data_IF_215065622802
#
_entry.id   IF_215065622802
#
_cell.length_a   1.000
_cell.length_b   1.000
_cell.length_c   1.000
_cell.angle_alpha   90.00
_cell.angle_beta   90.00
_cell.angle_gamma   90.00
#
_symmetry.space_group_name_H-M   'P 1'
#
loop_
_entity.id
_entity.type
_entity.pdbx_description
1 polymer ?
#
# COMPACT_ATOMS: atom_id res chain seq x y z
N UNK A 1 -8.74 6.65 25.61
CA UNK A 1 -8.50 8.06 25.42
C UNK A 1 -7.05 8.85 25.46
N UNK A 2 -6.32 8.95 27.10
CA UNK A 2 -5.09 9.35 26.83
C UNK A 2 -4.44 9.20 26.00
N UNK A 3 -3.90 8.09 25.25
CA UNK A 3 -2.92 8.05 24.33
C UNK A 3 -3.00 8.92 23.26
N UNK A 4 -4.39 9.32 22.20
CA UNK A 4 -4.53 9.83 21.26
C UNK A 4 -4.25 11.22 21.80
N UNK A 5 -4.78 12.11 22.62
CA UNK A 5 -4.58 13.56 23.48
C UNK A 5 -3.00 13.59 23.29
N UNK A 6 -2.29 12.75 24.28
CA UNK A 6 -0.68 12.34 23.98
C UNK A 6 -0.10 12.76 22.48
N UNK A 7 -0.65 11.90 21.60
CA UNK A 7 -0.25 12.25 20.31
C UNK A 7 -0.63 13.48 19.35
N UNK A 8 -2.26 14.08 19.72
CA UNK A 8 -2.72 15.12 19.46
C UNK A 8 -1.38 15.91 20.29
N UNK A 9 -1.56 16.36 21.50
CA UNK A 9 -0.37 17.37 21.97
C UNK A 9 1.22 17.37 21.19
N UNK A 10 1.75 16.16 21.31
CA UNK A 10 2.85 15.61 20.57
C UNK A 10 2.78 16.85 18.51
N UNK A 11 1.61 16.35 18.42
CA UNK A 11 1.78 16.57 16.92
C UNK A 11 1.83 18.28 16.58
N UNK A 12 0.73 19.07 17.90
CA UNK A 12 1.06 20.16 17.94
C UNK A 12 2.19 21.33 18.63
N UNK A 13 3.08 20.14 19.11
CA UNK A 13 4.22 20.90 19.58
C UNK A 13 5.41 20.86 18.15
N UNK A 14 5.31 19.54 17.53
CA UNK A 14 6.42 19.54 16.48
C UNK A 14 5.81 20.62 15.13
N UNK A 15 4.13 20.51 14.99
CA UNK A 15 3.79 21.59 14.02
C UNK A 15 4.10 22.77 14.42
N UNK A 16 4.32 23.44 15.71
CA UNK A 16 4.79 24.67 16.12
C UNK A 16 6.09 24.63 15.70
N UNK A 17 6.99 23.86 15.96
CA UNK A 17 8.42 23.94 16.04
C UNK A 17 8.74 23.88 14.04
N UNK A 18 8.38 23.13 13.48
CA UNK A 18 7.89 23.28 12.02
C UNK A 18 7.73 24.47 11.42
N UNK A 19 6.85 25.48 12.04
CA UNK A 19 6.75 26.58 11.59
C UNK A 19 7.81 27.31 12.03
N UNK A 20 8.87 27.23 12.97
CA UNK A 20 9.66 28.03 13.37
C UNK A 20 11.25 27.46 12.23
N UNK A 21 10.76 26.34 11.93
CA UNK A 21 12.49 25.91 11.01
C UNK A 21 12.73 24.96 11.61
N UNK A 22 13.76 24.35 10.06
CA UNK A 22 14.62 22.64 10.49
C UNK A 22 15.13 22.90 11.97
N UNK A 23 15.70 23.75 12.18
CA UNK A 23 16.30 23.56 13.61
C UNK A 23 15.63 23.39 14.72
N UNK A 24 14.63 23.78 14.85
CA UNK A 24 13.31 24.13 15.73
C UNK A 24 12.80 22.80 15.51
N UNK A 25 12.30 22.05 14.69
CA UNK A 25 11.68 21.24 14.68
C UNK A 25 12.78 19.90 14.85
N UNK A 26 14.07 19.76 14.29
CA UNK A 26 14.75 18.82 14.87
C UNK A 26 15.16 19.07 16.35
N UNK A 27 15.71 20.27 16.99
CA UNK A 27 15.76 20.06 18.47
C UNK A 27 14.44 19.51 19.51
N UNK A 28 13.26 20.33 18.79
CA UNK A 28 12.01 19.93 19.67
C UNK A 28 12.02 17.82 20.02
N UNK A 29 12.11 17.68 18.50
CA UNK A 29 12.49 15.69 18.53
C UNK A 29 13.52 15.15 19.23
N UNK A 30 14.42 16.20 18.80
CA UNK A 30 15.66 15.11 19.10
C UNK A 30 15.58 14.90 20.86
N UNK A 31 14.89 16.59 21.47
CA UNK A 31 14.89 16.41 23.34
C UNK A 31 13.93 15.54 23.67
N UNK A 32 12.63 14.84 22.97
CA UNK A 32 11.48 14.60 23.34
C UNK A 32 11.31 13.17 22.70
N UNK A 33 12.01 12.85 21.85
CA UNK A 33 11.74 11.30 20.72
C UNK A 33 11.69 10.00 21.92
N UNK A 34 12.71 9.94 22.70
CA UNK A 34 12.14 8.83 23.96
C UNK A 34 10.82 9.01 24.46
N UNK A 35 10.52 10.17 24.61
CA UNK A 35 9.16 10.05 25.32
C UNK A 35 7.83 10.35 24.50
N UNK A 36 8.72 10.40 23.26
CA UNK A 36 7.29 10.26 21.29
C UNK A 36 7.00 9.03 21.20
N UNK A 37 8.09 8.14 21.20
CA UNK A 37 8.09 7.07 21.03
C UNK A 37 8.19 5.62 21.66
N UNK A 38 7.87 6.45 23.18
CA UNK A 38 7.26 5.28 24.13
C UNK A 38 5.93 5.11 23.83
N UNK A 39 5.51 3.51 23.18
CA UNK A 39 4.26 3.34 23.14
C UNK A 39 4.94 1.75 22.44
N UNK A 40 4.31 0.65 22.58
CA UNK A 40 4.37 -0.22 22.15
C UNK A 40 3.38 -0.53 20.92
N UNK A 41 3.88 -0.91 19.57
CA UNK A 41 2.63 -0.73 18.60
C UNK A 41 2.44 -2.17 18.69
N UNK A 42 1.14 -2.49 18.10
CA UNK A 42 0.12 -3.92 18.30
C UNK A 42 1.13 -5.03 17.24
N UNK A 43 1.58 -5.94 17.52
CA UNK A 43 2.11 -6.76 16.99
C UNK A 43 1.45 -7.83 15.65
N UNK A 44 -0.09 -7.96 16.26
CA UNK A 44 -0.70 -8.70 15.74
C UNK A 44 -1.63 -7.13 14.42
N UNK A 45 -1.78 -7.67 13.06
CA UNK A 45 -2.71 -6.88 12.46
C UNK A 45 -3.94 -7.04 12.84
N UNK A 46 -5.24 -6.14 12.98
CA UNK A 46 -6.71 -6.25 12.96
C UNK A 46 -6.94 -7.13 11.38
N UNK A 47 -7.54 -8.09 11.61
CA UNK A 47 -8.39 -8.98 10.32
C UNK A 47 -10.07 -8.48 10.14
N UNK A 48 -9.81 -8.37 9.14
CA UNK A 48 -11.79 -7.74 8.17
C UNK A 48 -12.45 -8.21 9.75
N UNK A 49 -12.75 -9.44 10.01
CA UNK A 49 -13.61 -9.64 11.09
C UNK A 49 -13.32 -8.98 12.32
N UNK A 50 -12.85 -8.68 12.72
CA UNK A 50 -12.10 -7.80 14.01
C UNK A 50 -12.59 -6.12 13.93
N UNK A 51 -13.41 -5.88 12.69
CA UNK A 51 -13.24 -4.46 12.44
C UNK A 51 -14.90 -3.89 13.14
N UNK A 52 -15.36 -3.06 13.12
CA UNK A 52 -16.51 -2.00 13.39
C UNK A 52 -17.34 -2.51 12.52
N UNK A 53 -18.71 -3.07 12.72
CA UNK A 53 -19.45 -3.51 11.91
C UNK A 53 -19.83 -2.38 10.69
N UNK A 54 -19.32 -0.85 11.07
CA UNK A 54 -19.45 0.11 10.19
C UNK A 54 -18.67 0.39 8.88
N UNK A 55 -17.38 -0.88 9.20
CA UNK A 55 -16.35 -0.30 8.38
C UNK A 55 -17.23 -1.09 6.98
N UNK A 56 -16.85 -0.49 5.85
CA UNK A 56 -16.98 -0.78 4.17
C UNK A 56 -16.20 -1.45 3.59
N UNK A 57 -16.16 -2.30 2.66
CA UNK A 57 -15.42 -2.26 1.65
C UNK A 57 -15.46 -1.32 0.60
N UNK A 58 -14.18 -0.49 0.11
CA UNK A 58 -14.42 0.28 -0.55
C UNK A 58 -14.34 0.09 -2.39
N UNK A 59 -15.37 -0.25 -2.27
CA UNK A 59 -16.23 -0.76 -4.08
C UNK A 59 -14.89 -0.26 -5.23
N UNK A 60 -14.77 1.17 -4.76
CA UNK A 60 -14.15 2.06 -6.29
C UNK A 60 -12.38 1.38 -5.97
N UNK A 61 -12.07 0.98 -4.79
CA UNK A 61 -10.63 0.39 -5.19
C UNK A 61 -10.19 -0.76 -4.88
N UNK A 62 -11.80 -1.86 -4.91
CA UNK A 62 -12.17 -3.02 -5.04
C UNK A 62 -11.78 -2.88 -7.08
N UNK A 63 -12.38 -2.44 -7.66
CA UNK A 63 -12.42 -2.85 -9.15
C UNK A 63 -11.24 -2.19 -9.73
N UNK A 64 -10.22 -1.50 -8.61
CA UNK A 64 -8.83 -0.93 -8.89
C UNK A 64 -7.80 -2.26 -8.80
N UNK A 65 -7.82 -3.39 -8.13
CA UNK A 65 -7.32 -4.54 -7.24
C UNK A 65 -7.12 -5.08 -8.55
N UNK A 66 -5.29 -4.55 -8.67
CA UNK A 66 -4.38 -5.84 -9.28
C UNK A 66 -5.13 -6.99 -9.97
N UNK A 67 -4.80 -7.87 -10.70
CA UNK A 67 -5.31 -8.97 -11.52
C UNK A 67 -3.83 -9.84 -11.61
N UNK A 68 -2.65 -9.20 -11.52
CA UNK A 68 -1.58 -9.55 -11.42
C UNK A 68 -1.04 -10.07 -10.46
N UNK A 69 -1.61 -10.07 -9.15
CA UNK A 69 -1.17 -10.06 -7.84
C UNK A 69 -1.81 -10.86 -7.10
N UNK A 70 -1.14 -12.02 -6.68
CA UNK A 70 -2.75 -12.92 -6.04
C UNK A 70 -2.64 -12.26 -4.43
N UNK A 71 -3.97 -11.49 -4.06
CA UNK A 71 -4.42 -10.62 -2.89
C UNK A 71 -5.82 -11.14 -2.63
N UNK A 72 -6.10 -12.33 -3.54
CA UNK A 72 -7.70 -12.24 -3.81
C UNK A 72 -8.65 -12.73 -2.04
N UNK A 73 -7.43 -12.77 -1.12
CA UNK A 73 -8.19 -12.35 0.02
C UNK A 73 -7.96 -11.61 1.01
N UNK A 74 -7.87 -9.90 0.57
CA UNK A 74 -7.55 -8.78 0.91
C UNK A 74 -9.02 -8.22 0.40
N UNK A 75 -9.04 -7.27 1.33
CA UNK A 75 -10.72 -6.70 1.21
C UNK A 75 -9.92 -5.14 1.34
N UNK A 76 -10.33 -4.49 0.17
CA UNK A 76 -9.56 -2.83 0.51
C UNK A 76 -11.11 -2.47 1.51
N UNK A 77 -11.09 -1.14 2.37
CA UNK A 77 -11.74 -0.26 3.09
C UNK A 77 -11.45 0.60 2.70
N UNK A 78 -12.87 1.15 3.10
CA UNK A 78 -13.37 2.92 2.53
C UNK A 78 -12.73 3.99 3.85
N UNK A 79 -11.46 4.55 3.63
CA UNK A 79 -10.74 5.34 4.56
C UNK A 79 -11.06 6.82 3.75
N UNK A 80 -10.86 7.58 5.11
CA UNK A 80 -10.93 8.83 4.91
C UNK A 80 -10.73 9.81 4.20
N UNK A 81 -10.52 10.64 2.80
CA UNK A 81 -9.85 11.44 1.94
C UNK A 81 -9.95 12.55 2.29
N UNK A 82 -9.20 13.17 3.76
CA UNK A 82 -8.79 14.17 4.51
C UNK A 82 -7.21 14.46 3.95
N UNK A 83 -6.26 13.90 3.56
CA UNK A 83 -4.94 14.57 3.09
C UNK A 83 -4.58 13.50 4.40
N UNK A 84 -5.20 12.46 5.45
CA UNK A 84 -4.28 11.42 6.15
C UNK A 84 -4.66 10.36 5.85
N UNK A 85 -5.10 9.78 4.45
CA UNK A 85 -5.88 8.64 4.22
C UNK A 85 -4.45 7.35 4.50
N UNK A 86 -3.28 7.86 4.11
CA UNK A 86 -2.15 6.72 4.32
C UNK A 86 -1.93 6.56 5.78
N UNK A 87 -1.72 7.47 6.66
CA UNK A 87 -1.70 7.05 8.23
C UNK A 87 -2.84 6.76 8.73
N UNK A 88 -4.13 6.77 8.35
CA UNK A 88 -5.42 6.31 8.53
C UNK A 88 -5.76 4.82 8.20
N UNK A 89 -4.88 4.59 7.36
CA UNK A 89 -4.95 3.33 6.55
C UNK A 89 -3.55 2.57 7.30
N UNK A 90 -2.78 2.96 8.33
CA UNK A 90 -1.77 2.48 8.70
C UNK A 90 -2.66 2.35 10.26
N UNK A 91 -3.42 2.91 10.57
CA UNK A 91 -4.10 2.96 11.57
C UNK A 91 -5.21 2.21 12.01
N UNK A 92 -5.68 1.71 10.67
CA UNK A 92 -7.09 0.85 10.89
C UNK A 92 -6.32 -0.28 10.78
N UNK A 93 -5.11 -0.78 9.79
CA UNK A 93 -4.52 -1.97 10.23
C UNK A 93 -4.09 -2.67 11.39
N UNK A 94 -3.28 -1.47 12.02
CA UNK A 94 -2.66 -2.03 13.37
C UNK A 94 -3.78 -1.75 14.59
N UNK A 95 -4.93 -0.96 14.70
CA UNK A 95 -5.73 -0.40 15.78
C UNK A 95 -7.58 -0.62 15.21
N UNK A 96 -7.70 -1.36 14.18
CA UNK A 96 -9.22 -1.43 13.91
C UNK A 96 -9.99 0.06 13.83
N UNK A 97 -9.16 1.43 13.47
CA UNK A 97 -9.91 2.44 13.79
C UNK A 97 -9.29 3.17 12.78
N UNK A 98 -9.21 4.63 12.48
CA UNK A 98 -8.33 5.69 11.96
C UNK A 98 -7.93 6.43 12.77
N UNK A 99 -8.19 6.32 14.49
CA UNK A 99 -8.57 7.07 15.33
C UNK A 99 -6.59 7.55 15.64
N UNK A 100 -6.15 6.65 15.45
CA UNK A 100 -4.48 6.54 16.11
C UNK A 100 -3.89 7.34 14.62
N UNK A 101 -4.74 7.40 13.81
CA UNK A 101 -3.48 8.51 12.41
C UNK A 101 -1.99 9.60 12.88
N UNK A 102 -3.16 10.09 14.14
CA UNK A 102 -1.91 11.11 14.49
C UNK A 102 -0.40 10.84 15.03
N UNK A 103 -0.90 10.13 15.67
CA UNK A 103 0.48 8.96 15.73
C UNK A 103 1.51 8.65 15.10
N UNK A 104 0.14 7.75 13.83
CA UNK A 104 1.15 7.05 13.06
C UNK A 104 1.95 8.13 11.86
N UNK A 105 1.57 9.36 11.52
CA UNK A 105 2.36 10.53 11.52
C UNK A 105 3.15 11.13 12.35
N UNK A 106 3.37 11.20 13.69
CA UNK A 106 4.29 11.83 14.52
C UNK A 106 5.37 10.62 14.45
N UNK A 107 5.21 9.76 14.65
CA UNK A 107 6.12 8.60 14.81
C UNK A 107 6.91 8.56 13.45
N UNK A 108 6.13 8.66 11.81
CA UNK A 108 6.73 9.09 10.35
C UNK A 108 7.44 9.76 10.44
N UNK A 109 7.45 11.13 10.89
CA UNK A 109 7.65 12.57 10.95
C UNK A 109 9.33 12.46 11.97
N UNK A 110 9.65 11.62 13.05
CA UNK A 110 10.12 11.32 14.01
C UNK A 110 11.69 10.97 13.26
N UNK A 111 10.76 9.57 12.55
CA UNK A 111 12.03 9.14 11.60
C UNK A 111 12.69 9.75 10.63
N UNK A 112 11.78 10.18 10.17
CA UNK A 112 12.55 11.27 9.18
C UNK A 112 13.31 11.91 9.33
N UNK A 113 12.98 13.12 10.80
CA UNK A 113 14.01 14.38 11.00
C UNK A 113 15.16 13.59 11.72
N UNK A 114 15.19 12.17 12.33
CA UNK A 114 16.51 11.74 13.15
C UNK A 114 17.05 11.09 11.58
N UNK A 115 16.99 11.27 10.54
CA UNK A 115 17.31 9.93 10.06
C UNK A 115 17.35 10.51 8.47
N UNK A 116 17.13 11.84 8.44
CA UNK A 116 17.27 12.46 6.94
C UNK A 116 18.43 12.42 6.14
N UNK A 117 19.44 12.14 7.05
CA UNK A 117 20.98 11.67 5.57
C UNK A 117 20.88 10.28 5.08
N UNK A 118 20.19 9.28 5.96
CA UNK A 118 19.83 8.10 5.31
C UNK A 118 19.21 7.98 4.15
N UNK A 119 17.81 8.74 4.45
CA UNK A 119 17.17 8.61 2.97
C UNK A 119 17.24 9.27 1.81
N UNK A 120 18.61 10.20 2.10
CA UNK A 120 19.39 10.69 0.60
C UNK A 120 20.44 9.56 0.25
N UNK A 121 20.38 8.29 0.82
CA UNK A 121 21.42 7.52 -0.11
C UNK A 121 20.43 6.34 -0.74
N UNK A 122 20.91 5.42 -1.94
CA UNK A 122 20.87 4.57 -2.60
C UNK A 122 20.46 3.34 -2.09
N UNK A 123 21.71 3.48 -0.99
CA UNK A 123 21.59 1.93 -0.20
C UNK A 123 19.98 1.88 0.63
N UNK A 124 19.63 2.96 1.29
CA UNK A 124 18.28 2.87 1.77
C UNK A 124 17.54 2.22 1.30
N UNK A 125 17.51 2.54 -0.37
CA UNK A 125 15.96 1.94 -1.14
C UNK A 125 16.51 0.80 -1.03
N UNK A 126 17.73 0.13 -1.67
CA UNK A 126 18.09 -1.16 -2.02
C UNK A 126 17.83 -2.32 -1.06
N UNK A 127 18.19 -1.78 0.30
CA UNK A 127 18.26 -2.46 1.44
C UNK A 127 16.21 -2.79 1.58
N UNK A 128 15.42 -1.59 1.70
CA UNK A 128 14.25 -1.69 2.55
C UNK A 128 13.48 -2.62 1.29
N UNK A 129 13.86 -2.68 -0.02
CA UNK A 129 12.67 -2.76 -1.42
C UNK A 129 12.94 -4.08 -1.64
N UNK A 130 11.66 -4.53 -1.95
CA UNK A 130 11.76 -6.06 -2.78
C UNK A 130 12.06 -6.13 -4.35
N UNK A 131 11.80 -5.00 -4.82
CA UNK A 131 12.01 -4.50 -6.20
C UNK A 131 13.17 -3.13 -6.14
N UNK A 132 13.82 -3.07 -7.61
CA UNK A 132 14.47 -1.86 -7.71
C UNK A 132 13.85 -1.04 -7.25
N UNK A 133 14.33 0.14 -6.37
CA UNK A 133 14.04 1.39 -6.21
C UNK A 133 14.98 2.70 -6.12
N UNK A 134 14.86 3.20 -7.01
CA UNK A 134 15.38 4.34 -7.64
C UNK A 134 15.51 5.72 -6.36
N UNK A 135 16.84 5.96 -5.67
CA UNK A 135 16.12 7.29 -4.63
C UNK A 135 16.21 8.06 -5.36
N UNK A 136 16.24 8.75 -6.56
CA UNK A 136 15.84 10.13 -7.01
C UNK A 136 14.56 9.98 -7.72
N UNK A 137 14.08 8.65 -8.29
CA UNK A 137 12.77 8.73 -8.68
C UNK A 137 12.04 8.70 -7.16
N UNK A 138 12.28 7.88 -5.78
CA UNK A 138 11.63 8.19 -4.85
C UNK A 138 11.59 9.36 -4.18
N UNK A 139 12.46 10.50 -4.36
CA UNK A 139 12.46 11.72 -3.74
C UNK A 139 11.96 13.19 -4.82
N UNK A 140 12.31 12.60 -6.02
CA UNK A 140 11.24 13.09 -7.01
C UNK A 140 10.23 13.13 -7.16
N UNK A 141 9.30 12.31 -6.88
CA UNK A 141 8.07 11.89 -6.78
C UNK A 141 7.15 12.43 -5.24
N UNK A 142 8.09 12.68 -4.52
CA UNK A 142 7.78 12.85 -2.79
C UNK A 142 7.95 14.27 -2.43
N UNK A 143 8.44 14.55 -3.21
CA UNK A 143 9.55 16.53 -2.68
C UNK A 143 8.37 17.38 -3.55
N UNK A 144 7.14 17.93 -3.06
CA UNK A 144 7.03 19.12 -3.77
C UNK A 144 7.40 20.43 -4.72
N UNK A 145 7.05 20.85 -5.46
CA UNK A 145 8.06 21.84 -5.99
C UNK A 145 8.36 23.01 -5.38
N UNK A 146 7.31 23.29 -4.30
CA UNK A 146 7.53 24.28 -3.13
C UNK A 146 8.85 24.09 -2.66
N UNK A 147 8.73 22.90 -2.14
CA UNK A 147 10.30 22.56 -0.65
C UNK A 147 11.02 22.35 -1.63
N UNK A 148 11.42 22.65 -3.29
CA UNK A 148 12.19 22.11 -4.03
C UNK A 148 13.69 23.05 -3.58
N UNK A 149 14.28 23.06 -3.47
CA UNK A 149 15.95 23.77 -3.74
C UNK A 149 17.14 23.60 -4.80
N UNK A 150 17.35 24.47 -5.78
CA UNK A 150 17.99 24.09 -6.48
C UNK A 150 19.58 23.12 -6.21
N UNK A 151 19.65 22.39 -6.60
CA UNK A 151 21.30 21.62 -6.08
C UNK A 151 21.11 20.88 -4.72
N UNK A 152 20.16 21.21 -4.25
CA UNK A 152 20.25 21.12 -2.96
C UNK A 152 19.34 20.14 -2.43
N UNK A 153 19.48 18.33 -2.26
CA UNK A 153 18.30 17.77 -2.23
C UNK A 153 18.59 17.46 -0.28
N UNK A 154 19.33 17.95 0.14
CA UNK A 154 19.09 18.04 1.39
C UNK A 154 18.16 18.71 2.27
N UNK A 155 18.27 20.31 1.82
CA UNK A 155 17.27 21.05 2.02
C UNK A 155 15.96 21.16 1.88
N UNK A 156 16.11 20.30 0.16
CA UNK A 156 14.47 19.92 -0.64
C UNK A 156 13.77 19.32 0.45
N UNK A 157 14.23 18.14 1.16
CA UNK A 157 13.68 17.12 2.24
C UNK A 157 13.75 17.63 2.67
N UNK A 158 14.32 18.59 3.69
CA UNK A 158 14.05 18.95 4.73
C UNK A 158 12.80 20.62 4.86
N UNK A 159 12.67 20.98 3.87
CA UNK A 159 11.50 21.74 3.57
C UNK A 159 10.58 20.55 3.14
N UNK A 160 10.42 19.93 2.40
CA UNK A 160 9.70 18.64 2.29
C UNK A 160 8.98 18.15 3.71
N UNK A 161 9.69 17.74 4.65
CA UNK A 161 9.78 17.59 5.72
C UNK A 161 8.43 18.38 6.79
N UNK A 162 9.43 19.80 6.85
CA UNK A 162 8.75 20.71 7.72
C UNK A 162 6.89 21.23 7.05
N UNK A 163 6.60 20.61 5.91
CA UNK A 163 5.36 21.20 5.11
C UNK A 163 4.58 19.71 5.80
N UNK A 164 5.03 18.39 5.81
CA UNK A 164 4.57 17.54 6.05
C UNK A 164 3.56 16.88 7.09
N UNK A 165 4.50 17.74 8.38
CA UNK A 165 4.08 18.29 9.73
C UNK A 165 3.05 18.00 9.24
N UNK A 166 2.47 19.15 9.24
CA UNK A 166 1.21 19.15 8.71
C UNK A 166 0.15 18.63 8.90
N UNK A 167 -0.90 18.48 9.49
CA UNK A 167 -2.04 17.54 9.59
C UNK A 167 -2.50 17.83 7.81
N UNK A 168 -3.47 16.84 7.75
CA UNK A 168 -3.93 16.79 6.22
C UNK A 168 -2.72 16.79 4.92
N UNK A 169 -1.39 16.86 5.44
CA UNK A 169 -0.72 17.23 3.91
C UNK A 169 -0.65 15.65 3.68
N UNK A 170 -0.41 15.51 2.14
CA UNK A 170 -0.53 14.31 1.61
C UNK A 170 0.67 13.58 1.82
N UNK A 171 0.79 12.12 2.01
CA UNK A 171 1.58 11.34 2.19
C UNK A 171 2.27 11.10 0.89
N UNK A 172 3.15 10.81 0.54
CA UNK A 172 3.99 10.23 -0.64
C UNK A 172 5.21 9.33 -0.33
N UNK A 173 5.83 8.60 -1.76
CA UNK A 173 6.68 7.41 -1.25
C UNK A 173 7.82 7.55 -0.10
N UNK A 174 8.56 8.92 0.34
CA UNK A 174 9.08 9.01 1.39
C UNK A 174 8.34 8.65 2.87
N UNK A 175 7.23 9.31 2.86
CA UNK A 175 6.56 8.67 3.75
C UNK A 175 6.20 7.47 3.81
N UNK A 176 6.20 6.55 3.15
CA UNK A 176 5.68 5.27 3.26
C UNK A 176 7.25 4.49 3.69
N UNK A 177 8.29 4.86 2.76
CA UNK A 177 9.76 4.32 3.75
C UNK A 177 10.16 4.53 4.66
N UNK A 178 9.76 5.90 5.39
CA UNK A 178 9.45 6.46 7.09
C UNK A 178 8.81 5.81 7.80
N UNK A 179 7.45 5.09 7.28
CA UNK A 179 6.97 4.69 8.29
C UNK A 179 6.82 3.04 8.63
N UNK A 180 7.57 2.86 7.64
CA UNK A 180 8.38 0.94 7.31
C UNK A 180 9.34 1.13 9.04
N UNK A 181 10.16 1.87 8.82
CA UNK A 181 11.21 2.17 9.62
C UNK A 181 10.50 2.56 11.13
N UNK A 182 9.92 4.07 10.99
CA UNK A 182 9.21 3.83 12.33
C UNK A 182 8.09 3.30 13.34
N UNK A 183 7.42 2.08 12.25
CA UNK A 183 6.51 1.09 12.66
C UNK A 183 7.41 -0.66 13.31
N UNK A 184 8.61 -0.02 12.38
CA UNK A 184 9.08 -1.27 12.60
C UNK A 184 8.40 -3.18 11.83
N UNK A 185 7.75 -2.61 10.76
CA UNK A 185 6.90 -3.29 9.69
C UNK A 185 6.33 -3.57 8.36
N UNK A 186 7.01 -4.50 7.88
CA UNK A 186 6.63 -4.29 6.49
C UNK A 186 5.74 -3.74 5.98
N UNK A 187 5.54 -3.31 4.99
CA UNK A 187 4.41 -2.35 4.28
C UNK A 187 4.03 -3.42 2.73
N UNK A 188 3.34 -4.08 2.85
CA UNK A 188 2.78 -4.41 1.18
C UNK A 188 2.08 -3.30 0.69
N UNK A 189 3.09 -2.32 -0.48
CA UNK A 189 2.18 -1.60 -0.93
C UNK A 189 1.76 -1.92 -2.68
N UNK A 190 0.41 -1.81 -2.80
CA UNK A 190 -0.49 -2.44 -3.81
C UNK A 190 -0.66 -1.20 -5.08
N UNK A 191 0.08 -1.66 -6.28
CA UNK A 191 -0.51 -0.27 -7.03
C UNK A 191 -1.35 -0.86 -8.18
N UNK A 192 -2.64 -0.61 -8.54
CA UNK A 192 -4.07 -0.87 -9.48
C UNK A 192 -2.71 -0.96 -10.89
N UNK A 193 -3.44 -2.31 -11.69
CA UNK A 193 -2.79 -2.55 -13.03
C UNK A 193 -3.22 -1.50 -14.02
N UNK A 194 -2.60 0.01 -13.49
CA UNK A 194 -3.62 0.88 -14.74
C UNK A 194 -2.35 1.22 -15.26
N UNK A 195 -2.07 1.78 -16.62
CA UNK A 195 -1.01 1.94 -17.38
C UNK A 195 -1.21 3.53 -16.95
N UNK A 196 0.20 4.31 -16.54
CA UNK A 196 0.37 5.79 -16.36
C UNK A 196 2.22 5.68 -16.71
N UNK A 197 2.78 6.31 -17.81
CA UNK A 197 3.73 5.94 -18.21
C UNK A 197 4.76 7.07 -17.32
N UNK A 198 4.33 8.13 -16.51
CA UNK A 198 5.19 8.66 -15.73
C UNK A 198 4.99 8.00 -14.34
N UNK A 199 4.59 6.97 -14.03
CA UNK A 199 4.61 6.39 -12.73
C UNK A 199 5.11 4.64 -12.92
N UNK A 200 6.35 4.38 -12.46
CA UNK A 200 7.25 3.51 -12.24
C UNK A 200 6.52 2.26 -11.36
N UNK A 201 5.46 2.01 -11.96
CA UNK A 201 4.90 0.82 -11.22
C UNK A 201 5.54 -0.05 -9.76
N UNK A 202 6.66 -0.86 -10.48
CA UNK A 202 7.64 -1.47 -9.51
C UNK A 202 8.00 -0.91 -8.37
N UNK A 203 7.98 0.65 -8.42
CA UNK A 203 8.29 1.32 -7.25
C UNK A 203 7.04 1.38 -5.75
N UNK A 204 5.90 1.18 -6.86
CA UNK A 204 4.66 1.36 -5.93
C UNK A 204 4.13 0.24 -5.36
N UNK A 205 4.13 -0.69 -6.16
CA UNK A 205 3.68 -1.66 -6.64
C UNK A 205 4.94 -3.26 -6.02
N UNK A 206 5.02 -3.25 -4.22
CA UNK A 206 6.26 -4.20 -3.86
C UNK A 206 5.93 -4.19 -2.12
N UNK A 207 6.94 -5.17 -1.91
CA UNK A 207 7.11 -5.06 -0.30
C UNK A 207 8.13 -4.14 0.09
N UNK A 208 7.76 -3.64 1.04
CA UNK A 208 9.02 -2.43 1.19
C UNK A 208 9.27 -3.07 2.98
N UNK A 209 10.52 -3.22 3.76
CA UNK A 209 11.02 -3.56 4.47
C UNK A 209 11.69 -2.78 5.62
N UNK A 210 11.58 -3.28 7.06
CA UNK A 210 12.47 -1.99 7.89
C UNK A 210 13.78 -2.60 7.69
N UNK A 211 14.73 -1.42 7.55
CA UNK A 211 16.09 -2.02 7.70
C UNK A 211 16.39 -2.61 9.20
N UNK A 212 17.49 -3.76 9.02
CA UNK A 212 17.98 -4.92 9.71
C UNK A 212 17.81 -3.98 11.13
N UNK A 213 17.92 -4.24 12.31
CA UNK A 213 17.95 -3.78 13.53
C UNK A 213 17.97 -4.52 14.76
N UNK A 214 18.67 -4.89 15.38
CA UNK A 214 19.12 -5.60 16.55
C UNK A 214 18.19 -6.29 17.36
N UNK A 215 17.11 -6.01 17.43
CA UNK A 215 15.96 -6.16 18.04
C UNK A 215 14.84 -6.88 17.38
N UNK A 216 14.13 -8.13 17.26
CA UNK A 216 12.70 -8.70 16.26
C UNK A 216 11.93 -8.43 17.32
N UNK A 217 11.08 -7.14 16.51
CA UNK A 217 9.69 -8.13 16.29
C UNK A 217 8.84 -7.15 14.86
N UNK A 218 8.89 -8.14 13.86
CA UNK A 218 8.03 -7.98 12.50
C UNK A 218 7.03 -8.52 12.89
N UNK A 219 5.65 -8.39 12.78
CA UNK A 219 4.74 -8.55 12.94
C UNK A 219 3.86 -9.10 11.40
N UNK A 220 2.86 -9.56 10.82
CA UNK A 220 2.70 -9.99 9.86
C UNK A 220 2.41 -8.62 8.97
N UNK A 221 2.29 -8.35 7.90
CA UNK A 221 2.92 -7.05 6.76
C UNK A 221 1.64 -6.49 6.73
N UNK A 222 1.65 -5.20 6.69
CA UNK A 222 0.11 -3.95 6.35
C UNK A 222 -0.11 -4.21 4.61
N UNK A 223 -0.79 -4.12 4.62
CA UNK A 223 -1.43 -4.30 3.20
C UNK A 223 -1.61 -2.61 2.95
N UNK A 224 -1.62 -1.92 2.02
CA UNK A 224 -1.76 -0.71 1.61
C UNK A 224 -1.70 -0.33 0.51
N UNK A 225 -3.05 0.04 -0.25
CA UNK A 225 -3.29 0.08 -1.85
C UNK A 225 -3.46 1.52 -1.79
N UNK A 226 -2.98 2.23 -3.26
CA UNK A 226 -2.80 3.15 -4.04
C UNK A 226 -4.24 3.34 -4.86
N UNK A 227 -4.84 4.23 -4.11
CA UNK A 227 -6.22 4.27 -5.26
C UNK A 227 -6.66 6.17 -5.34
N UNK A 228 -7.77 5.80 -5.76
CA UNK A 228 -8.08 7.38 -5.93
C UNK A 228 -10.13 7.64 -5.35
N UNK A 229 -10.32 8.69 -5.00
CA UNK A 229 -11.23 9.05 -4.88
C UNK A 229 -12.67 9.26 -5.74
N UNK A 230 -12.22 9.02 -6.43
CA UNK A 230 -13.48 9.44 -8.12
C UNK A 230 -13.41 8.03 -8.85
N UNK A 231 -12.41 7.76 -9.25
CA UNK A 231 -12.22 6.85 -10.78
C UNK A 231 -12.56 7.48 -11.65
N UNK A 232 -13.29 8.50 -11.81
CA UNK A 232 -13.67 9.03 -13.15
C UNK A 232 -12.95 8.94 -14.61
N UNK A 233 -11.38 8.89 -14.19
CA UNK A 233 -11.19 8.86 -15.63
C UNK A 233 -9.56 8.25 -15.14
N UNK A 234 -9.41 6.74 -16.12
CA UNK A 234 -8.28 5.46 -15.75
C UNK A 234 -7.25 6.00 -17.32
N UNK A 235 -7.37 7.15 -17.67
CA UNK A 235 -6.25 7.75 -18.61
C UNK A 235 -5.40 8.65 -18.08
N UNK A 236 -4.19 8.50 -17.99
CA UNK A 236 -3.21 8.87 -17.29
C UNK A 236 -3.50 9.50 -15.62
N UNK A 237 -4.20 8.09 -14.93
CA UNK A 237 -4.66 7.92 -14.10
C UNK A 237 -3.64 8.23 -12.94
N UNK A 238 -3.65 8.79 -11.49
CA UNK A 238 -2.85 9.37 -10.85
C UNK A 238 -3.48 9.15 -9.34
N UNK A 239 -2.90 8.10 -8.64
CA UNK A 239 -3.02 7.65 -7.14
C UNK A 239 -3.62 9.49 -6.65
N UNK A 240 -4.66 9.59 -5.75
CA UNK A 240 -4.85 10.46 -4.55
C UNK A 240 -5.28 10.14 -3.30
N UNK A 241 -5.52 9.04 -3.21
CA UNK A 241 -5.94 8.53 -1.95
C UNK A 241 -5.11 7.26 -1.51
N UNK A 242 -5.36 6.45 -0.32
CA UNK A 242 -4.62 5.04 0.30
C UNK A 242 -5.69 4.49 0.85
N UNK A 243 -5.81 3.04 0.61
CA UNK A 243 -6.69 2.35 1.65
C UNK A 243 -5.72 1.43 2.55
N UNK A 244 -6.52 0.95 3.03
CA UNK A 244 -5.88 -0.45 3.91
C UNK A 244 -6.28 -1.88 3.32
N UNK A 245 -6.26 -2.78 3.36
CA UNK A 245 -6.60 -4.16 2.71
C UNK A 245 -6.47 -5.03 3.78
N UNK A 246 -7.54 -5.84 4.12
CA UNK A 246 -7.04 -6.25 5.64
C UNK A 246 -7.74 -8.47 4.58
N UNK A 247 -6.79 -8.72 5.41
CA UNK A 247 -7.31 -10.45 5.07
C UNK A 247 -8.61 -10.90 5.39
N UNK A 248 -9.55 -11.80 4.95
CA UNK A 248 -10.45 -11.93 5.29
C UNK A 248 -10.08 -12.73 6.38
N UNK A 249 -10.96 -13.30 7.47
CA UNK A 249 -10.79 -14.37 8.24
C UNK A 249 -10.70 -15.51 7.63
N UNK A 250 -10.05 -16.54 8.29
CA UNK A 250 -10.37 -18.09 7.38
C UNK A 250 -11.69 -18.61 7.67
N UNK A 251 -12.33 -18.85 6.51
CA UNK A 251 -13.13 -19.18 6.86
C UNK A 251 -12.81 -20.70 6.49
N UNK A 252 -12.69 -21.35 8.40
CA UNK A 252 -11.81 -22.97 8.40
C UNK A 252 -12.36 -23.76 7.54
N UNK A 253 -11.11 -24.17 6.62
CA UNK A 253 -11.10 -25.04 5.41
C UNK A 253 -12.17 -26.02 5.62
N UNK A 254 -13.46 -26.09 4.71
CA UNK A 254 -14.56 -26.79 4.78
C UNK A 254 -13.46 -28.37 4.88
N UNK A 255 -13.31 -28.82 5.30
CA UNK A 255 -12.74 -30.52 5.77
C UNK A 255 -13.57 -31.10 4.63
N UNK A 256 -12.84 -31.17 3.76
CA UNK A 256 -13.13 -32.00 2.58
C UNK A 256 -12.54 -33.26 2.80
N UNK A 257 -13.13 -33.73 3.44
CA UNK A 257 -12.51 -35.58 4.15
C UNK A 257 -12.39 -36.06 2.79
N UNK A 258 -12.21 -36.45 2.01
CA UNK A 258 -12.19 -37.23 1.07
C UNK A 258 -12.30 -38.76 1.45
N UNK A 259 -13.03 -39.34 1.20
CA UNK A 259 -13.31 -40.41 1.24
C UNK A 259 -12.24 -41.70 0.70
N UNK A 260 -11.99 -42.54 1.60
CA UNK A 260 -10.67 -43.53 1.36
C UNK A 260 -10.72 -44.25 0.15
N UNK A 261 -10.22 -44.47 -0.93
CA UNK A 261 -10.23 -45.30 -1.97
C UNK A 261 -10.39 -46.40 -1.89
N UNK A 262 -11.91 -46.89 -2.38
CA UNK A 262 -12.61 -48.23 -2.60
C UNK A 262 -10.92 -49.21 -2.94
N UNK A 263 -10.72 -50.44 -2.49
CA UNK A 263 -10.00 -51.54 -3.21
C UNK A 263 -10.56 -52.32 -4.47
N UNK A 264 -9.84 -51.64 -5.25
CA UNK A 264 -10.18 -52.16 -6.77
C UNK A 264 -10.35 -54.04 -6.42
N UNK A 265 -11.68 -54.41 -6.62
CA UNK A 265 -11.31 -55.60 -7.14
C UNK A 265 -12.01 -56.01 -8.68
N UNK A 266 -10.76 -57.22 -8.96
CA UNK A 266 -10.64 -57.50 -10.26
C UNK A 266 -12.00 -58.17 -10.71
N UNK A 267 -12.70 -57.78 -11.36
CA UNK A 267 -13.96 -58.39 -12.30
C UNK A 267 -13.40 -58.89 -13.72
N UNK A 268 -13.25 -60.26 -13.98
CA UNK A 268 -12.49 -60.49 -15.44
C UNK A 268 -13.26 -60.12 -16.23
N UNK A 269 -12.81 -59.84 -17.28
CA UNK A 269 -13.15 -59.28 -18.66
C UNK A 269 -13.47 -60.81 -19.65
N UNK A 270 -15.01 -60.76 -19.74
CA UNK A 270 -15.43 -62.00 -20.95
C UNK A 270 -16.32 -60.78 -21.98
N UNK A 271 -16.61 -60.21 -22.96
CA UNK A 271 -17.50 -60.09 -23.75
C UNK A 271 -16.82 -60.11 -25.09
N UNK A 272 -17.57 -60.44 -26.30
CA UNK A 272 -16.78 -60.40 -27.23
C UNK A 272 -16.72 -58.84 -28.74
N UNK A 273 -16.24 -58.61 -29.64
CA UNK A 273 -16.18 -57.41 -30.62
C UNK A 273 -17.27 -57.25 -31.24
N UNK A 274 -18.04 -56.08 -31.66
CA UNK A 274 -18.12 -55.68 -32.48
C UNK A 274 -17.53 -54.34 -33.28
N UNK A 275 -17.35 -54.08 -34.59
CA UNK A 275 -16.39 -53.09 -35.48
C UNK A 275 -17.45 -52.12 -35.82
N UNK A 276 -16.85 -51.18 -35.85
CA UNK A 276 -17.32 -50.42 -37.04
C UNK A 276 -16.20 -49.17 -37.24
N UNK A 277 -15.53 -48.50 -37.91
CA UNK A 277 -15.15 -47.23 -38.48
C UNK A 277 -16.21 -46.31 -38.91
N UNK A 278 -15.37 -45.59 -40.24
CA UNK A 278 -15.60 -43.93 -39.67
C UNK A 278 -16.32 -42.97 -40.76
N UNK A 279 -15.95 -41.52 -40.20
CA UNK A 279 -16.57 -41.35 -41.54
C UNK A 279 -16.60 -39.40 -40.54
N UNK A 280 -15.80 -38.76 -41.23
CA UNK A 280 -15.64 -37.56 -41.48
C UNK A 280 -15.93 -36.75 -43.21
N UNK A 281 -16.78 -36.05 -43.67
CA UNK A 281 -15.81 -34.50 -43.83
C UNK A 281 -16.41 -33.26 -43.70
N UNK A 282 -15.98 -32.18 -43.58
CA UNK A 282 -16.00 -30.91 -43.66
C UNK A 282 -17.07 -30.44 -44.60
N UNK A 283 -17.43 -29.38 -44.63
CA UNK A 283 -17.62 -28.10 -45.23
C UNK A 283 -18.29 -26.97 -44.89
N UNK A 284 -17.56 -25.39 -45.16
CA UNK A 284 -18.17 -23.78 -45.50
C UNK A 284 -18.40 -23.30 -44.71
N UNK A 285 -17.28 -21.94 -44.70
CA UNK A 285 -17.56 -20.73 -44.82
C UNK A 285 -17.94 -20.46 -45.71
N UNK A 286 -18.54 -19.16 -45.81
CA UNK A 286 -17.76 -17.94 -46.09
C UNK A 286 -18.60 -16.39 -45.41
N UNK A 287 -17.59 -15.74 -45.21
CA UNK A 287 -17.35 -14.80 -45.24
C UNK A 287 -18.44 -13.44 -45.26
N UNK A 288 -18.20 -12.07 -44.55
CA UNK A 288 -18.63 -10.92 -45.54
C UNK A 288 -18.43 -9.84 -43.92
N UNK A 289 -17.31 -8.97 -44.14
CA UNK A 289 -17.37 -7.40 -43.71
C UNK A 289 -17.15 -6.65 -45.11
N UNK A 290 -17.21 -5.64 -45.70
CA UNK A 290 -17.08 -4.89 -44.50
C UNK A 290 -17.66 -3.61 -44.61
N UNK A 291 -18.29 -2.29 -43.70
CA UNK A 291 -17.70 -0.69 -44.11
C UNK A 291 -17.83 -0.12 -43.55
N UNK A 292 -16.45 0.50 -43.65
CA UNK A 292 -16.04 1.73 -43.85
C UNK A 292 -17.30 3.13 -43.41
N UNK A 293 -16.65 3.77 -42.33
CA UNK A 293 -17.27 5.39 -42.54
C UNK A 293 -16.54 6.11 -41.90
N UNK A 294 -15.74 6.91 -42.55
CA UNK A 294 -14.75 8.02 -41.85
C UNK A 294 -15.45 9.51 -41.71
N UNK A 295 -14.72 10.06 -40.95
CA UNK A 295 -14.74 11.93 -40.66
C UNK A 295 -15.42 12.37 -39.77
N UNK A 296 -15.08 13.55 -39.03
CA UNK A 296 -14.50 14.08 -38.67
C UNK A 296 -13.87 15.19 -37.54
N UNK A 297 -12.63 15.02 -37.24
CA UNK A 297 -12.21 16.01 -35.87
C UNK A 297 -12.61 17.10 -35.24
N UNK A 298 -12.35 17.80 -34.60
CA UNK A 298 -12.60 18.99 -34.09
C UNK A 298 -11.55 19.07 -32.89
N UNK A 299 -10.45 20.13 -33.04
CA UNK A 299 -9.88 20.57 -31.94
C UNK A 299 -9.58 20.12 -30.63
#
# INVERSE_FOLDING_TARGET
MDEIKRWESAHSIISKAAREGWNSLKFQISIREKSLIQGVLPITNVKLSDLSPSVREDSKSRLLFPKDVSHENLTPIEVLGDGNCFFRSISNSLFGSEGRHVECRVRCMIELVMNTSRYLRQDTYTDMSSNRADMHYVLETSISDEARVSDDMTKSLQNEILRSVKNGYYSSLIHLYASVNALNRRIVTIFPSIQNVTINREVHNQTVRPLPQTSQRNGPPLFIMWTHTSNTNLINWRPNHFVSCHEKSDSSQESTLEDPPLKKHKVSDDFPAHSNEPGDPDKDMPSKDPDEQEMPGVY
#
